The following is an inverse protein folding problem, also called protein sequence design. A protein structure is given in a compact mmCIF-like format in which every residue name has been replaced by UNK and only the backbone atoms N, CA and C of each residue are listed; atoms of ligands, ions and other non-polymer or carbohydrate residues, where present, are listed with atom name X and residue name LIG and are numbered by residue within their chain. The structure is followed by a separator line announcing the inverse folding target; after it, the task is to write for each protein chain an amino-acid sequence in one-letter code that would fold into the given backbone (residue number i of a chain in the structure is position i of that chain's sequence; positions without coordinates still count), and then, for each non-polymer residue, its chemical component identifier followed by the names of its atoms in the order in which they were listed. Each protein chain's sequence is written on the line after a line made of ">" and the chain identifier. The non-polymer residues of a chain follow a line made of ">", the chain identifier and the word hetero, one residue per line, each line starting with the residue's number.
data_IF_176836280714
#
_entry.id   IF_176836280714
#
_cell.length_a   1.000
_cell.length_b   1.000
_cell.length_c   1.000
_cell.angle_alpha   90.00
_cell.angle_beta   90.00
_cell.angle_gamma   90.00
#
_symmetry.space_group_name_H-M   'P 1'
#
loop_
_entity.id
_entity.type
_entity.pdbx_description
1 polymer ?
#
# COMPACT_ATOMS: atom_id res chain seq x y z
N UNK A 1 -6.88 -44.25 22.45
CA UNK A 1 -5.68 -44.37 21.95
C UNK A 1 -5.40 -42.86 21.75
N UNK A 2 -4.83 -41.50 22.44
CA UNK A 2 -4.75 -40.70 21.84
C UNK A 2 -3.33 -40.15 21.15
N UNK A 3 -3.27 -39.58 20.09
CA UNK A 3 -1.93 -39.43 19.68
C UNK A 3 -1.82 -37.80 20.13
N UNK A 4 -1.21 -37.14 20.26
CA UNK A 4 -0.86 -35.33 20.39
C UNK A 4 0.08 -35.30 19.25
N UNK A 5 0.21 -34.77 18.32
CA UNK A 5 1.40 -34.16 17.42
C UNK A 5 1.58 -32.84 17.70
N UNK A 6 2.53 -32.09 17.68
CA UNK A 6 3.02 -30.53 17.42
C UNK A 6 3.77 -30.30 15.68
N UNK A 7 2.63 -30.02 14.91
CA UNK A 7 3.53 -28.99 13.96
C UNK A 7 2.06 -28.21 13.06
N UNK A 8 2.86 -27.74 12.00
CA UNK A 8 1.97 -26.95 11.17
C UNK A 8 0.96 -27.65 10.49
N UNK A 9 -0.09 -26.99 9.95
CA UNK A 9 -1.23 -27.48 9.10
C UNK A 9 -0.39 -27.64 7.06
N UNK A 10 0.84 -27.48 6.97
CA UNK A 10 1.55 -27.33 6.03
C UNK A 10 2.58 -28.82 5.86
N UNK A 11 2.77 -29.46 6.99
CA UNK A 11 3.49 -30.62 7.34
C UNK A 11 2.96 -31.99 6.14
N UNK A 12 3.65 -32.29 5.49
CA UNK A 12 3.69 -33.63 4.62
C UNK A 12 2.88 -35.07 5.72
N UNK A 13 2.53 -34.94 7.17
CA UNK A 13 2.59 -36.00 7.93
C UNK A 13 1.57 -36.67 7.97
N UNK A 14 0.34 -36.07 6.98
CA UNK A 14 -0.91 -36.49 7.09
C UNK A 14 -1.12 -37.33 5.91
N UNK A 15 0.24 -37.86 4.60
CA UNK A 15 -0.24 -38.61 3.55
C UNK A 15 -0.85 -39.96 4.10
N UNK A 16 -0.19 -40.72 5.13
CA UNK A 16 -0.09 -41.94 6.24
C UNK A 16 -0.93 -42.10 7.14
N UNK A 17 -1.55 -41.12 7.47
CA UNK A 17 -2.28 -40.88 8.90
C UNK A 17 -3.67 -41.59 8.77
N UNK A 18 -3.37 -42.46 9.60
CA UNK A 18 -4.78 -43.84 9.39
C UNK A 18 -5.93 -42.62 9.93
N UNK A 19 -6.69 -42.61 9.14
CA UNK A 19 -8.30 -42.20 9.02
C UNK A 19 -8.86 -42.30 10.35
N UNK A 20 -9.82 -41.83 11.09
CA UNK A 20 -10.88 -42.35 12.08
C UNK A 20 -11.80 -42.99 11.02
N UNK A 21 -12.35 -43.94 11.46
CA UNK A 21 -13.27 -45.20 11.15
C UNK A 21 -14.90 -44.21 10.89
N UNK A 22 -14.65 -43.04 11.58
CA UNK A 22 -16.10 -42.04 11.71
C UNK A 22 -15.84 -41.54 10.12
N UNK A 23 -15.69 -41.37 9.42
CA UNK A 23 -15.88 -41.28 7.87
C UNK A 23 -15.92 -42.47 7.47
N UNK A 24 -17.12 -42.66 7.13
CA UNK A 24 -18.05 -44.00 6.34
C UNK A 24 -17.42 -44.01 4.89
N UNK A 25 -16.07 -44.19 4.38
CA UNK A 25 -15.74 -43.43 2.81
C UNK A 25 -15.19 -45.27 3.08
N UNK A 26 -16.08 -45.60 2.02
CA UNK A 26 -15.86 -47.10 1.64
C UNK A 26 -14.65 -47.18 0.16
N UNK A 27 -13.47 -47.66 0.32
CA UNK A 27 -12.82 -48.15 -0.38
C UNK A 27 -11.57 -46.53 -1.01
N UNK A 28 -10.30 -47.10 -1.22
CA UNK A 28 -8.80 -46.84 -1.13
C UNK A 28 -9.36 -45.40 -2.32
N UNK A 29 -9.95 -45.03 -2.99
CA UNK A 29 -10.45 -43.79 -3.93
C UNK A 29 -11.19 -42.92 -2.88
N UNK A 30 -11.79 -43.19 -2.50
CA UNK A 30 -12.31 -42.12 -1.60
C UNK A 30 -11.44 -41.28 -0.41
N UNK A 31 -10.25 -41.62 -0.33
CA UNK A 31 -9.33 -41.44 0.94
C UNK A 31 -8.61 -40.40 0.38
N UNK A 32 -8.23 -40.70 -1.44
CA UNK A 32 -7.14 -40.25 -2.12
C UNK A 32 -7.37 -39.02 -2.37
N UNK A 33 -8.90 -38.02 -2.07
CA UNK A 33 -9.17 -36.89 -2.18
C UNK A 33 -9.37 -36.11 -0.66
N UNK A 34 -9.43 -36.77 0.43
CA UNK A 34 -8.98 -36.10 2.10
C UNK A 34 -7.60 -35.30 2.24
N UNK A 35 -7.48 -34.22 1.81
CA UNK A 35 -6.11 -33.36 1.81
C UNK A 35 -6.38 -32.40 2.79
N UNK A 36 -5.50 -31.95 3.39
CA UNK A 36 -5.23 -31.00 4.38
C UNK A 36 -5.14 -29.56 3.41
N UNK A 37 -6.74 -28.59 3.44
CA UNK A 37 -6.25 -27.62 2.98
C UNK A 37 -5.82 -26.61 3.71
N UNK A 38 -4.59 -26.18 3.12
CA UNK A 38 -3.56 -25.18 4.33
C UNK A 38 -4.16 -23.81 3.14
N UNK A 39 -4.49 -23.26 4.85
CA UNK A 39 -4.20 -21.76 4.50
C UNK A 39 -2.96 -21.07 4.90
N UNK A 40 -2.24 -20.40 4.36
CA UNK A 40 -1.23 -19.60 4.68
C UNK A 40 -1.59 -17.85 5.13
N UNK A 41 -1.99 -17.52 6.28
CA UNK A 41 -2.70 -16.48 6.39
C UNK A 41 -0.85 -15.61 6.51
N UNK A 42 -0.87 -14.38 5.66
CA UNK A 42 -0.29 -13.25 6.01
C UNK A 42 0.02 -12.61 6.73
N UNK A 43 0.94 -12.23 7.75
CA UNK A 43 1.07 -11.53 8.41
C UNK A 43 0.98 -10.10 8.22
N UNK A 44 -0.03 -9.38 9.12
CA UNK A 44 -0.66 -8.21 8.30
C UNK A 44 -0.03 -6.77 9.37
N UNK A 45 0.45 -5.81 8.90
CA UNK A 45 1.03 -5.00 9.41
C UNK A 45 0.24 -3.80 9.25
N UNK A 46 0.11 -2.59 10.61
CA UNK A 46 -0.29 -1.32 10.18
C UNK A 46 0.91 -0.64 9.74
N UNK A 47 0.53 0.22 8.50
CA UNK A 47 1.84 1.15 7.80
C UNK A 47 0.48 2.72 7.81
N UNK A 48 1.57 3.57 8.63
CA UNK A 48 1.26 5.02 9.07
C UNK A 48 1.97 5.48 8.08
N UNK A 49 1.08 6.32 7.36
CA UNK A 49 1.91 6.94 6.75
C UNK A 49 1.19 8.68 6.65
N UNK A 50 2.48 9.39 7.16
CA UNK A 50 2.59 11.23 8.01
C UNK A 50 2.90 11.71 6.19
N UNK A 51 1.62 12.30 5.48
CA UNK A 51 1.47 13.31 5.13
C UNK A 51 2.17 15.04 5.69
N UNK A 52 3.70 15.19 5.50
CA UNK A 52 3.38 16.43 5.82
C UNK A 52 3.45 17.75 4.88
N UNK A 53 4.50 17.89 4.07
CA UNK A 53 4.49 18.86 3.20
C UNK A 53 4.60 18.30 1.63
N UNK A 54 4.38 19.32 0.44
CA UNK A 54 5.19 19.00 -0.77
C UNK A 54 5.92 20.74 -0.99
N UNK A 55 6.76 20.71 -1.66
CA UNK A 55 7.51 21.93 -2.38
C UNK A 55 7.72 22.08 -3.60
N UNK A 56 7.91 23.57 -4.43
CA UNK A 56 8.08 23.53 -5.20
C UNK A 56 6.88 23.08 -6.62
N UNK A 57 5.77 22.61 -6.32
CA UNK A 57 4.39 22.63 -6.86
C UNK A 57 4.15 23.22 -8.29
N UNK A 58 3.83 22.49 -9.41
CA UNK A 58 3.54 23.61 -10.35
C UNK A 58 2.46 23.28 -10.85
N UNK A 59 1.19 23.72 -10.84
CA UNK A 59 -0.10 23.94 -11.22
C UNK A 59 -0.50 24.45 -12.23
N UNK A 60 -1.23 23.35 -13.29
CA UNK A 60 -1.71 24.19 -14.77
C UNK A 60 -2.02 26.01 -14.57
N UNK A 61 -2.65 25.84 -13.65
CA UNK A 61 -3.36 27.12 -13.25
C UNK A 61 -2.73 28.34 -12.63
N UNK A 62 -1.68 29.04 -12.98
CA UNK A 62 -1.25 30.15 -12.16
C UNK A 62 -1.96 31.29 -11.82
N UNK A 63 -3.40 31.67 -12.17
CA UNK A 63 -4.04 32.59 -11.90
C UNK A 63 -4.66 32.59 -10.37
N UNK A 64 -4.75 30.96 -9.89
CA UNK A 64 -5.27 30.89 -8.23
C UNK A 64 -4.26 30.08 -7.66
N UNK A 65 -4.66 29.79 -6.18
CA UNK A 65 -4.29 29.20 -5.42
C UNK A 65 -4.75 27.70 -5.87
N UNK A 66 -3.59 26.83 -5.47
CA UNK A 66 -4.33 25.12 -5.73
C UNK A 66 -4.60 24.47 -4.54
N UNK A 67 -5.74 23.86 -5.07
CA UNK A 67 -6.71 22.87 -3.91
C UNK A 67 -5.79 21.20 -4.08
N UNK A 68 -4.54 21.78 -3.26
CA UNK A 68 -3.82 20.39 -3.22
C UNK A 68 -4.81 19.54 -2.14
N UNK A 69 -4.66 18.65 -2.39
CA UNK A 69 -4.11 17.56 -1.15
C UNK A 69 -3.70 15.81 -1.70
N UNK A 70 -2.87 15.10 -0.79
CA UNK A 70 -2.77 13.77 -1.35
C UNK A 70 -3.22 12.30 -1.44
N UNK A 71 -3.03 12.16 -2.01
CA UNK A 71 -4.15 10.46 -2.21
C UNK A 71 -3.07 9.21 -2.15
N UNK A 72 -2.86 8.56 -1.39
CA UNK A 72 -2.17 7.33 -0.86
C UNK A 72 -3.11 6.42 -1.40
N UNK A 73 -2.37 5.19 -2.02
CA UNK A 73 -3.20 4.00 -2.89
C UNK A 73 -1.97 2.84 -2.57
N UNK A 74 -2.62 1.60 -1.81
CA UNK A 74 -1.71 0.07 -1.15
C UNK A 74 -2.82 -0.66 -1.87
N UNK A 75 -2.53 -1.35 -2.81
CA UNK A 75 -3.01 -2.49 -3.11
C UNK A 75 -5.04 -1.88 -3.49
N UNK A 76 -5.92 -2.37 -3.10
CA UNK A 76 -7.18 -2.08 -3.12
C UNK A 76 -7.87 -1.19 -1.41
N UNK A 77 -6.69 -0.34 -1.07
CA UNK A 77 -6.91 0.55 -0.34
C UNK A 77 -6.40 1.92 -0.59
N UNK A 78 -7.29 3.11 -1.05
CA UNK A 78 -7.42 4.35 -1.30
C UNK A 78 -7.72 5.46 0.17
N UNK A 79 -6.54 6.01 0.22
CA UNK A 79 -6.86 6.90 0.99
C UNK A 79 -6.18 8.70 0.52
N UNK A 80 -6.94 9.45 1.19
CA UNK A 80 -6.44 11.03 0.63
C UNK A 80 -6.77 11.93 2.18
N UNK A 81 -5.72 12.76 1.97
CA UNK A 81 -6.03 13.95 3.28
C UNK A 81 -6.81 14.51 2.92
N UNK A 82 -6.91 15.69 3.88
CA UNK A 82 -7.82 16.64 3.50
C UNK A 82 -7.22 18.04 2.36
N UNK A 83 -7.80 18.39 1.87
CA UNK A 83 -6.91 19.69 1.03
C UNK A 83 -6.26 20.79 2.19
N UNK A 84 -5.32 20.99 1.85
CA UNK A 84 -4.19 21.97 3.05
C UNK A 84 -4.55 23.21 2.78
N UNK A 85 -4.84 23.40 3.89
CA UNK A 85 -5.24 25.31 4.13
C UNK A 85 -4.29 26.34 3.53
N UNK A 86 -2.89 25.57 3.30
CA UNK A 86 -2.38 26.79 2.61
C UNK A 86 -2.62 27.02 1.27
N UNK A 87 -2.31 28.35 1.45
CA UNK A 87 -2.84 29.11 0.12
C UNK A 87 -1.33 29.53 -0.70
N UNK A 88 -0.93 28.27 -0.94
CA UNK A 88 0.70 28.22 -2.04
C UNK A 88 1.21 27.14 -2.65
N UNK A 89 1.84 27.32 -3.50
CA UNK A 89 2.88 25.85 -3.87
C UNK A 89 3.57 24.79 -2.66
N UNK A 90 3.63 25.76 -1.93
CA UNK A 90 4.16 25.19 -0.73
C UNK A 90 3.01 24.50 0.06
N UNK A 91 1.93 23.41 -0.21
CA UNK A 91 1.19 23.26 0.82
C UNK A 91 2.18 21.73 2.13
N UNK A 92 0.81 22.46 3.08
CA UNK A 92 1.25 21.58 4.53
C UNK A 92 -0.42 20.94 4.87
N UNK A 93 0.39 19.71 5.06
CA UNK A 93 -0.70 18.79 6.04
C UNK A 93 -0.86 18.26 6.90
N UNK A 94 0.74 17.53 7.46
CA UNK A 94 0.55 16.76 8.68
C UNK A 94 -0.23 16.27 9.41
N UNK A 95 -0.58 15.13 8.34
CA UNK A 95 -1.90 14.16 8.29
C UNK A 95 -1.74 12.91 8.08
N UNK A 96 -2.00 11.97 9.09
CA UNK A 96 -1.74 10.48 9.10
C UNK A 96 -2.66 9.76 8.34
N UNK A 97 -2.13 9.04 7.53
CA UNK A 97 -3.10 8.28 6.71
C UNK A 97 -2.58 6.50 7.51
N UNK A 98 -3.83 5.95 7.41
CA UNK A 98 -3.39 4.11 8.28
C UNK A 98 -4.01 3.49 7.18
N UNK A 99 -2.94 2.21 7.05
CA UNK A 99 -3.07 1.64 5.42
C UNK A 99 -2.92 -0.19 6.90
N UNK A 100 -3.61 -1.23 6.21
CA UNK A 100 -3.05 -2.25 6.55
C UNK A 100 -2.52 -3.18 5.23
N UNK A 101 -1.08 -3.39 5.74
CA UNK A 101 -0.13 -4.00 4.84
C UNK A 101 -0.06 -5.52 5.26
N UNK A 102 0.31 -6.51 4.26
CA UNK A 102 -0.15 -8.05 4.02
C UNK A 102 1.50 -8.19 3.58
N UNK A 103 2.37 -9.22 4.49
CA UNK A 103 3.54 -9.95 3.95
C UNK A 103 3.56 -10.66 2.82
N UNK A 104 4.29 -10.30 1.79
CA UNK A 104 5.36 -10.03 2.07
C UNK A 104 5.69 -8.44 1.01
N UNK A 105 4.82 -7.70 1.38
CA UNK A 105 4.73 -6.28 0.92
C UNK A 105 5.33 -6.38 -0.21
N UNK A 106 4.83 -6.64 -1.39
CA UNK A 106 4.80 -6.85 -2.85
C UNK A 106 4.46 -5.19 -3.23
N UNK A 107 3.23 -5.07 -3.02
CA UNK A 107 2.39 -3.61 -3.49
C UNK A 107 3.33 -2.73 -3.27
N UNK A 108 3.92 -1.71 -4.21
CA UNK A 108 4.15 -0.17 -3.37
C UNK A 108 3.21 0.26 -2.94
N UNK A 109 3.53 1.83 -2.31
CA UNK A 109 2.42 2.55 -1.96
C UNK A 109 2.53 3.39 -2.69
N UNK A 110 1.45 3.61 -3.75
CA UNK A 110 1.23 4.94 -4.50
C UNK A 110 1.02 6.51 -3.75
N UNK A 111 1.54 7.57 -3.97
CA UNK A 111 1.12 8.97 -3.63
C UNK A 111 1.18 9.54 -4.70
N UNK A 112 0.24 10.43 -5.10
CA UNK A 112 0.13 11.02 -5.96
C UNK A 112 -0.92 12.75 -5.22
N UNK A 113 0.23 13.75 -5.80
CA UNK A 113 0.07 15.46 -5.12
C UNK A 113 -1.55 15.37 -6.13
N UNK A 114 -2.87 15.72 -6.16
CA UNK A 114 -3.42 16.09 -6.78
C UNK A 114 -4.18 17.41 -6.36
N UNK A 115 -4.33 18.37 -7.80
CA UNK A 115 -5.16 19.55 -7.18
C UNK A 115 -6.47 19.58 -7.65
N UNK A 116 -7.33 19.76 -7.08
CA UNK A 116 -8.68 20.20 -7.48
C UNK A 116 -8.71 21.40 -7.91
N UNK A 117 -9.21 21.18 -9.48
CA UNK A 117 -10.10 22.15 -10.34
C UNK A 117 -11.08 22.85 -10.59
N UNK A 118 -11.76 21.45 -10.67
CA UNK A 118 -13.41 21.86 -10.45
C UNK A 118 -14.37 20.80 -9.62
N UNK A 119 -15.35 20.72 -9.07
CA UNK A 119 -16.26 19.65 -9.03
C UNK A 119 -15.81 18.50 -9.90
N UNK A 120 -15.43 17.89 -9.05
CA UNK A 120 -15.19 15.92 -9.56
C UNK A 120 -13.95 16.16 -10.69
N UNK A 121 -13.00 16.69 -10.43
CA UNK A 121 -12.21 16.93 -11.62
C UNK A 121 -11.01 17.65 -10.94
N UNK A 122 -10.30 15.99 -10.66
CA UNK A 122 -8.84 16.77 -9.88
C UNK A 122 -7.59 16.54 -11.04
N UNK A 123 -6.51 17.47 -11.28
CA UNK A 123 -5.46 17.27 -11.84
C UNK A 123 -4.52 16.70 -11.26
N UNK A 124 -3.55 15.37 -11.24
CA UNK A 124 -1.94 15.27 -11.22
C UNK A 124 -0.90 16.07 -11.25
N UNK A 125 -0.41 16.65 -9.98
CA UNK A 125 0.69 17.37 -10.04
C UNK A 125 1.78 16.60 -10.15
N UNK A 126 2.17 15.39 -9.28
CA UNK A 126 3.21 14.56 -9.71
C UNK A 126 2.26 13.24 -8.51
N UNK A 127 3.53 12.00 -8.77
CA UNK A 127 3.55 10.83 -8.46
C UNK A 127 4.51 10.40 -7.79
N UNK A 128 4.91 9.58 -6.25
CA UNK A 128 6.11 8.44 -6.52
C UNK A 128 5.28 7.11 -5.86
N UNK A 129 6.22 6.63 -5.98
CA UNK A 129 6.10 5.01 -5.81
C UNK A 129 7.28 4.84 -4.61
N UNK A 130 6.64 4.06 -3.07
CA UNK A 130 7.85 3.71 -2.31
C UNK A 130 7.54 2.29 -2.09
N UNK A 131 8.63 1.66 -2.33
CA UNK A 131 8.14 0.09 -2.26
C UNK A 131 8.29 0.18 -0.83
N UNK A 132 7.85 -1.06 -0.10
CA UNK A 132 7.58 -1.24 1.05
C UNK A 132 8.55 -2.32 1.62
N UNK A 133 9.40 -3.46 0.36
CA UNK A 133 10.72 -3.84 0.83
C UNK A 133 11.86 -3.35 1.85
N UNK A 134 11.68 -2.04 1.40
CA UNK A 134 13.04 -0.98 2.08
C UNK A 134 12.52 -0.33 2.88
N UNK A 135 11.12 -0.17 3.34
CA UNK A 135 10.87 0.45 4.44
C UNK A 135 11.10 -0.43 6.06
N UNK A 136 12.25 0.62 6.90
CA UNK A 136 12.38 -0.39 7.81
C UNK A 136 10.81 -0.60 9.01
N UNK A 137 10.91 -1.89 9.30
CA UNK A 137 10.12 -2.16 9.84
C UNK A 137 10.11 -1.58 10.97
N UNK A 138 9.70 -0.90 12.56
CA UNK A 138 10.08 -0.21 13.64
C UNK A 138 9.20 -0.80 14.81
N UNK A 139 9.73 -1.26 15.32
CA UNK A 139 8.97 -1.15 16.67
C UNK A 139 9.04 0.02 17.50
N UNK A 140 9.98 1.15 17.26
CA UNK A 140 9.55 2.66 17.93
C UNK A 140 8.90 3.49 17.60
N UNK A 141 9.14 4.55 18.18
CA UNK A 141 7.80 5.36 17.71
C UNK A 141 8.92 6.39 17.39
N UNK A 142 9.89 6.63 16.65
CA UNK A 142 11.42 7.62 16.50
C UNK A 142 10.72 7.66 15.26
N UNK A 143 9.66 9.49 15.04
CA UNK A 143 9.45 9.63 13.30
C UNK A 143 10.97 9.96 12.76
N UNK A 144 10.92 9.79 10.98
CA UNK A 144 11.83 9.41 10.02
C UNK A 144 11.04 10.18 8.84
N UNK A 145 11.62 10.74 8.35
CA UNK A 145 11.02 11.51 7.35
C UNK A 145 12.77 11.29 6.42
N UNK A 146 11.27 11.26 5.09
CA UNK A 146 12.42 11.84 3.77
C UNK A 146 11.77 12.56 3.07
N UNK A 147 12.30 13.02 2.04
CA UNK A 147 11.86 13.87 0.72
C UNK A 147 11.87 12.55 -0.49
N UNK A 148 10.79 12.06 -0.93
CA UNK A 148 10.55 11.57 -2.34
C UNK A 148 10.03 12.71 -3.35
N UNK A 149 11.00 12.43 -4.52
CA UNK A 149 11.19 13.17 -5.70
C UNK A 149 9.56 12.67 -6.11
N UNK A 150 8.62 14.04 -6.71
CA UNK A 150 7.45 13.22 -7.98
C UNK A 150 7.88 13.40 -9.23
N UNK A 151 7.25 12.73 -9.77
CA UNK A 151 7.31 11.98 -11.17
C UNK A 151 6.06 12.71 -11.47
N UNK A 152 6.70 13.51 -12.66
CA UNK A 152 5.76 14.22 -13.95
C UNK A 152 4.45 13.37 -14.18
N UNK A 153 3.45 13.67 -14.16
CA UNK A 153 2.27 12.55 -14.37
C UNK A 153 2.47 13.41 -16.19
N UNK A 154 3.09 12.68 -16.81
CA UNK A 154 2.67 12.50 -18.14
C UNK A 154 1.08 11.83 -19.10
N UNK A 155 0.49 12.32 -18.92
CA UNK A 155 -0.61 12.11 -19.84
C UNK A 155 0.06 11.88 -21.27
N UNK A 156 0.65 10.37 -22.22
CA UNK A 156 1.02 10.28 -23.15
C UNK A 156 0.30 10.91 -24.57
N UNK A 157 0.16 12.19 -24.76
CA UNK A 157 0.17 12.34 -26.04
C UNK A 157 1.18 13.34 -26.70
N UNK A 158 2.10 12.83 -27.80
CA UNK A 158 3.60 13.17 -27.83
C UNK A 158 3.77 14.51 -28.09
N UNK A 159 4.72 14.88 -26.81
CA UNK A 159 6.20 15.22 -27.62
C UNK A 159 7.12 15.88 -26.40
N UNK A 160 8.21 15.35 -26.29
CA UNK A 160 9.08 15.78 -25.89
C UNK A 160 9.40 16.04 -24.41
N UNK A 161 9.81 15.27 -23.50
CA UNK A 161 10.26 15.50 -22.18
C UNK A 161 11.22 16.55 -21.89
N UNK A 162 10.90 17.87 -21.24
CA UNK A 162 11.77 18.02 -19.89
C UNK A 162 11.73 17.23 -18.65
N UNK A 163 12.14 16.96 -17.99
CA UNK A 163 12.18 16.33 -16.64
C UNK A 163 12.94 17.45 -15.70
N UNK A 164 11.42 17.46 -15.31
CA UNK A 164 12.00 18.86 -13.42
C UNK A 164 11.56 17.68 -12.46
N UNK A 165 12.36 17.24 -11.36
CA UNK A 165 12.60 16.55 -10.26
C UNK A 165 11.73 17.74 -9.59
N UNK A 166 10.53 17.16 -8.67
CA UNK A 166 10.30 18.46 -7.66
C UNK A 166 10.32 17.36 -6.28
N UNK A 167 10.77 18.16 -4.78
CA UNK A 167 10.66 17.13 -3.97
C UNK A 167 9.40 17.31 -3.23
N UNK A 168 9.14 16.44 -2.98
CA UNK A 168 7.75 16.28 -1.36
C UNK A 168 8.47 15.58 -0.15
N UNK A 169 8.23 15.40 1.06
CA UNK A 169 8.06 14.93 1.75
C UNK A 169 6.98 14.54 2.71
N UNK A 170 7.44 13.20 2.91
CA UNK A 170 6.68 12.15 3.87
C UNK A 170 7.05 11.28 4.56
N UNK A 171 6.78 10.93 6.13
CA UNK A 171 7.32 10.28 6.89
C UNK A 171 6.43 9.08 6.55
#
# INVERSE_FOLDING_TARGET
>A
MLAVWMGTQADEAFPEAWHSDAAAVSGADGLANIRSKVYLSPKLWYLRVNVIEAQDLQPSDKSRFPEVFVKAILGNQALRTRVSMSKSINPMWNEDLMFVAAEPFEEPLILSVEDRVAPNKDEVLGRCAVPLQYVDRRLDHKPVSRWYNLEKHVIVEGEKKKEVSLPARFI
#
